data_IF_365064372738
#
_entry.id   IF_365064372738
#
_cell.length_a   1.000
_cell.length_b   1.000
_cell.length_c   1.000
_cell.angle_alpha   90.00
_cell.angle_beta   90.00
_cell.angle_gamma   90.00
#
_symmetry.space_group_name_H-M   'P 1'
#
loop_
_entity.id
_entity.type
_entity.pdbx_description
1 polymer ?
#
# COMPACT_ATOMS: atom_id res chain seq x y z
N UNK A 1 9.24 -10.29 5.71
CA UNK A 1 8.41 -9.90 4.63
C UNK A 1 9.37 -10.35 3.03
N UNK A 2 9.52 -11.23 2.44
CA UNK A 2 10.27 -12.08 1.46
C UNK A 2 9.58 -11.18 0.22
N UNK A 3 10.40 -10.66 -1.10
CA UNK A 3 10.42 -10.19 -2.06
C UNK A 3 10.30 -11.39 -3.00
N UNK A 4 9.19 -11.91 -3.43
CA UNK A 4 9.07 -13.40 -3.98
C UNK A 4 9.40 -12.85 -5.73
N UNK A 5 8.96 -12.00 -5.86
CA UNK A 5 9.04 -11.24 -7.46
C UNK A 5 8.98 -9.98 -7.80
N UNK A 6 9.86 -9.23 -8.31
CA UNK A 6 9.56 -8.34 -9.14
C UNK A 6 9.77 -8.29 -10.70
N UNK A 7 8.66 -7.40 -11.29
CA UNK A 7 8.86 -7.06 -12.61
C UNK A 7 8.57 -5.57 -13.04
N UNK A 8 8.58 -5.30 -14.57
CA UNK A 8 8.87 -4.08 -14.34
C UNK A 8 7.66 -2.94 -14.21
N UNK A 9 6.88 -3.62 -13.57
CA UNK A 9 5.85 -2.61 -13.08
C UNK A 9 5.14 -3.52 -12.02
N UNK A 10 5.22 -4.42 -11.34
CA UNK A 10 4.85 -4.87 -9.97
C UNK A 10 6.01 -5.90 -9.42
N UNK A 11 5.42 -5.82 -8.10
CA UNK A 11 6.42 -6.61 -7.37
C UNK A 11 5.04 -7.60 -6.38
N UNK A 12 5.61 -8.78 -6.23
CA UNK A 12 4.96 -10.21 -5.58
C UNK A 12 5.68 -10.25 -4.53
N UNK A 13 4.96 -10.25 -3.19
CA UNK A 13 5.53 -9.70 -1.71
C UNK A 13 4.82 -10.98 -1.11
N UNK A 14 5.45 -12.01 -0.14
CA UNK A 14 4.98 -13.10 1.03
C UNK A 14 5.46 -12.20 2.25
N UNK A 15 4.00 -11.84 2.42
CA UNK A 15 3.81 -10.81 4.10
C UNK A 15 2.89 -11.75 4.49
N UNK A 16 3.26 -11.73 6.32
CA UNK A 16 2.39 -12.00 7.38
C UNK A 16 0.90 -10.68 7.75
N UNK A 17 0.39 -11.58 8.44
CA UNK A 17 -0.83 -10.46 8.90
C UNK A 17 -0.08 -9.04 9.40
N UNK A 18 0.81 -8.90 10.35
CA UNK A 18 1.80 -8.02 10.90
C UNK A 18 2.17 -7.51 10.02
N UNK A 19 2.98 -7.41 8.96
CA UNK A 19 3.42 -6.67 7.90
C UNK A 19 2.70 -6.44 7.02
N UNK A 20 1.30 -6.46 6.88
CA UNK A 20 0.57 -6.17 5.88
C UNK A 20 -0.04 -4.78 6.76
N UNK A 21 -0.50 -5.09 8.20
CA UNK A 21 -0.79 -3.62 8.95
C UNK A 21 0.04 -2.93 9.09
N UNK A 22 1.75 -3.45 9.05
CA UNK A 22 2.64 -2.34 9.13
C UNK A 22 2.43 -1.41 7.69
N UNK A 23 2.54 -2.45 6.55
CA UNK A 23 2.41 -1.89 4.87
C UNK A 23 1.60 -0.42 4.84
N UNK A 24 0.01 -0.87 5.34
CA UNK A 24 -0.97 0.18 5.35
C UNK A 24 -0.84 1.28 6.37
N UNK A 25 0.13 1.18 7.39
CA UNK A 25 0.03 2.42 8.20
C UNK A 25 1.21 3.38 7.60
N UNK A 26 2.63 2.86 6.91
CA UNK A 26 3.69 3.84 6.06
C UNK A 26 3.00 4.08 4.92
N UNK A 27 1.51 3.31 4.24
CA UNK A 27 1.13 3.98 3.09
C UNK A 27 -0.15 5.21 3.69
N UNK A 28 -0.71 5.39 4.79
CA UNK A 28 -1.50 6.29 5.12
C UNK A 28 -0.43 7.61 6.16
N UNK A 29 0.60 6.86 6.58
CA UNK A 29 1.23 8.31 7.10
C UNK A 29 2.01 9.24 5.89
N UNK A 30 2.26 7.92 4.72
CA UNK A 30 2.83 8.70 3.53
C UNK A 30 1.78 10.01 2.86
N UNK A 31 0.39 9.29 2.88
CA UNK A 31 -0.14 9.82 2.30
C UNK A 31 -0.98 11.22 3.06
N UNK A 32 -1.34 11.21 4.84
CA UNK A 32 -1.23 12.26 5.39
C UNK A 32 -0.18 13.33 5.44
N UNK A 33 0.84 12.92 5.33
CA UNK A 33 2.60 13.98 5.26
C UNK A 33 2.85 14.63 3.99
N UNK A 34 1.80 14.47 2.93
CA UNK A 34 1.34 15.47 1.66
C UNK A 34 1.25 16.05 1.28
N UNK A 35 0.63 17.42 0.86
CA UNK A 35 -0.35 18.53 0.58
C UNK A 35 -0.86 17.49 -0.78
N UNK A 36 -2.16 17.68 -0.89
CA UNK A 36 -3.22 17.18 -2.28
C UNK A 36 -1.94 17.60 -3.27
N UNK A 37 -1.42 18.68 -3.45
CA UNK A 37 -0.93 19.42 -4.86
C UNK A 37 0.26 18.65 -5.27
N UNK A 38 1.10 18.33 -3.81
CA UNK A 38 2.33 18.17 -3.97
C UNK A 38 2.28 16.85 -4.38
N UNK A 39 1.24 15.99 -3.90
CA UNK A 39 1.31 14.51 -3.95
C UNK A 39 2.15 13.68 -5.53
N UNK A 40 0.96 14.04 -6.36
CA UNK A 40 2.15 13.49 -7.91
C UNK A 40 3.14 13.80 -8.13
N UNK A 41 3.61 14.99 -7.56
CA UNK A 41 4.91 15.28 -7.97
C UNK A 41 5.88 14.26 -7.32
N UNK A 42 5.64 14.73 -6.01
CA UNK A 42 6.57 13.62 -4.94
C UNK A 42 6.34 12.17 -5.31
N UNK A 43 5.50 11.75 -5.43
CA UNK A 43 5.44 10.25 -5.25
C UNK A 43 4.97 9.26 -7.06
N UNK A 44 4.41 10.27 -8.15
CA UNK A 44 4.80 10.00 -9.26
C UNK A 44 3.22 9.13 -9.91
N UNK A 45 2.47 9.58 -8.78
CA UNK A 45 1.50 8.67 -9.04
C UNK A 45 0.17 9.41 -8.86
N UNK A 46 -1.25 9.60 -8.87
CA UNK A 46 -2.27 9.96 -8.53
C UNK A 46 -2.40 9.69 -7.23
N UNK A 47 -3.42 10.38 -6.01
CA UNK A 47 -3.84 10.60 -4.67
C UNK A 47 -4.69 9.11 -4.64
N UNK A 48 -5.54 9.30 -5.92
CA UNK A 48 -6.75 8.37 -6.11
C UNK A 48 -6.16 6.95 -6.43
N UNK A 49 -4.66 7.02 -6.93
CA UNK A 49 -4.32 5.22 -7.11
C UNK A 49 -4.18 4.79 -5.93
N UNK A 50 -3.53 5.63 -5.00
CA UNK A 50 -2.99 5.51 -3.43
C UNK A 50 -4.61 4.92 -2.26
N UNK A 51 -5.43 5.76 -2.61
CA UNK A 51 -6.85 5.17 -1.86
C UNK A 51 -7.62 3.92 -2.49
N UNK A 52 -7.24 3.97 -3.95
CA UNK A 52 -7.43 2.48 -4.28
C UNK A 52 -7.07 1.43 -3.96
N UNK A 53 -5.48 1.50 -3.42
CA UNK A 53 -4.56 0.59 -3.33
C UNK A 53 -4.79 0.25 -1.68
N UNK A 54 -5.25 1.14 -0.89
CA UNK A 54 -5.18 1.13 0.28
C UNK A 54 -6.58 0.52 0.65
N UNK A 55 -7.63 0.77 0.01
CA UNK A 55 -8.63 -0.36 -0.13
C UNK A 55 -8.81 -1.63 -0.20
N UNK A 56 -7.68 -2.02 -1.47
CA UNK A 56 -7.26 -3.63 -1.78
C UNK A 56 -6.65 -3.92 -0.24
N UNK A 57 -5.83 -3.17 0.01
CA UNK A 57 -5.22 -3.91 1.50
C UNK A 57 -5.90 -4.05 2.42
N UNK A 58 -6.94 -3.19 2.40
CA UNK A 58 -8.00 -3.61 3.75
C UNK A 58 -8.87 -4.69 3.47
N UNK A 59 -9.30 -4.87 2.20
CA UNK A 59 -10.32 -6.01 2.05
C UNK A 59 -9.10 -7.01 1.94
N UNK A 60 -7.65 -7.39 1.77
CA UNK A 60 -7.09 -8.27 1.87
C UNK A 60 -7.24 -8.51 3.70
N UNK A 61 -6.70 -7.68 4.29
CA UNK A 61 -6.79 -7.96 5.62
C UNK A 61 -7.68 -8.11 6.44
N UNK A 62 -9.14 -8.09 6.12
CA UNK A 62 -10.29 -8.17 6.61
C UNK A 62 -10.18 -9.60 6.41
N UNK A 63 -10.36 -10.36 5.13
CA UNK A 63 -9.76 -11.89 4.94
C UNK A 63 -9.16 -12.36 5.30
N UNK A 64 -7.64 -12.08 5.49
CA UNK A 64 -6.94 -12.73 6.66
C UNK A 64 -6.65 -13.04 8.18
N UNK A 65 -7.42 -12.21 8.57
CA UNK A 65 -8.44 -11.66 9.94
C UNK A 65 -9.16 -12.59 10.38
N UNK A 66 -10.41 -12.89 9.33
CA UNK A 66 -11.51 -13.97 9.36
C UNK A 66 -10.91 -15.10 9.43
N UNK A 67 -9.74 -16.05 8.76
CA UNK A 67 -9.66 -17.16 8.41
C UNK A 67 -8.46 -17.23 9.89
#
# INVERSE_FOLDING_TARGET
MDVVEVQHDRAVLALGITEVHALMNSINEAFEAVEDWEFSIRFGVEKDFVKALWTQLDEVSKRLDAG
#
